data_IF_802553074259
#
_entry.id   IF_802553074259
#
_cell.length_a   1.000
_cell.length_b   1.000
_cell.length_c   1.000
_cell.angle_alpha   90.00
_cell.angle_beta   90.00
_cell.angle_gamma   90.00
#
_symmetry.space_group_name_H-M   'P 1'
#
loop_
_entity.id
_entity.type
_entity.pdbx_description
1 polymer ?
#
# COMPACT_ATOMS: atom_id res chain seq x y z
N UNK A 1 1.34 7.99 4.15
CA UNK A 1 1.35 8.97 5.60
C UNK A 1 1.27 8.27 6.89
N UNK A 2 2.32 8.56 7.57
CA UNK A 2 2.09 7.62 9.35
C UNK A 2 2.51 8.80 9.87
N UNK A 3 2.05 8.78 11.07
CA UNK A 3 2.25 9.90 12.45
C UNK A 3 2.21 11.16 11.48
N UNK A 4 1.04 11.81 11.20
CA UNK A 4 1.13 13.06 10.53
C UNK A 4 2.27 13.20 9.45
N UNK A 5 3.28 12.39 9.03
CA UNK A 5 4.06 12.46 8.06
C UNK A 5 4.42 11.87 7.01
N UNK A 6 4.87 12.09 5.50
CA UNK A 6 5.54 11.34 4.30
C UNK A 6 6.79 10.72 4.91
N UNK A 7 7.07 9.91 4.70
CA UNK A 7 8.34 9.12 4.79
C UNK A 7 9.53 10.47 3.71
N UNK A 8 10.92 10.39 4.63
CA UNK A 8 11.74 10.87 3.74
C UNK A 8 12.16 10.06 2.64
N UNK A 9 13.20 10.34 1.65
CA UNK A 9 13.91 9.77 0.89
C UNK A 9 15.18 8.27 1.60
N UNK A 10 15.31 8.95 2.58
CA UNK A 10 16.30 8.24 3.54
C UNK A 10 15.70 6.88 4.40
N UNK A 11 13.88 6.90 4.38
CA UNK A 11 13.23 6.17 5.20
C UNK A 11 12.97 5.33 3.84
N UNK A 12 12.57 5.90 2.91
CA UNK A 12 11.80 5.14 1.68
C UNK A 12 12.29 5.27 0.69
N UNK A 13 13.68 5.03 -0.09
CA UNK A 13 14.05 4.79 -1.10
C UNK A 13 13.15 4.81 -2.44
N UNK A 14 13.77 5.70 -3.25
CA UNK A 14 12.74 4.72 -4.59
C UNK A 14 13.73 3.94 -5.24
N UNK A 15 12.86 3.08 -6.38
CA UNK A 15 13.68 2.29 -7.03
C UNK A 15 13.94 2.27 -8.25
N UNK A 16 13.37 3.63 -8.61
CA UNK A 16 13.96 4.03 -10.07
C UNK A 16 13.90 5.59 -9.95
N UNK A 17 14.80 6.06 -10.87
CA UNK A 17 15.33 6.79 -11.27
C UNK A 17 14.01 8.24 -12.01
N UNK A 18 14.25 9.25 -12.55
CA UNK A 18 13.20 10.30 -13.03
C UNK A 18 11.93 10.28 -12.56
N UNK A 19 10.39 9.77 -13.52
CA UNK A 19 8.96 10.42 -13.36
C UNK A 19 8.83 9.26 -13.20
N UNK A 20 8.95 8.11 -13.51
CA UNK A 20 8.54 6.49 -13.02
C UNK A 20 9.16 5.37 -13.37
N UNK A 21 8.54 4.50 -13.41
CA UNK A 21 9.38 2.60 -13.42
C UNK A 21 9.04 2.06 -15.04
N UNK A 22 8.33 2.41 -15.92
CA UNK A 22 7.92 2.27 -17.08
C UNK A 22 9.13 1.40 -17.67
N UNK A 23 9.18 0.09 -18.69
CA UNK A 23 9.91 -0.83 -19.05
C UNK A 23 10.61 -1.53 -18.09
N UNK A 24 10.39 -1.70 -16.56
CA UNK A 24 10.84 -2.06 -15.40
C UNK A 24 10.85 -3.47 -15.79
N UNK A 25 12.04 -4.72 -15.87
CA UNK A 25 11.83 -6.15 -16.06
C UNK A 25 11.19 -6.36 -14.95
N UNK A 26 10.76 -7.77 -14.67
CA UNK A 26 10.67 -8.87 -13.70
C UNK A 26 11.18 -8.78 -12.48
N UNK A 27 12.53 -8.95 -12.96
CA UNK A 27 13.74 -9.16 -12.11
C UNK A 27 14.34 -8.00 -11.62
N UNK A 28 14.02 -6.54 -11.82
CA UNK A 28 14.72 -5.58 -11.53
C UNK A 28 13.38 -4.84 -10.46
N UNK A 29 11.89 -5.30 -10.64
CA UNK A 29 11.13 -5.39 -9.62
C UNK A 29 11.27 -5.75 -8.30
N UNK A 30 11.62 -7.13 -8.66
CA UNK A 30 11.86 -8.21 -7.36
C UNK A 30 12.96 -7.60 -6.59
N UNK A 31 14.17 -7.46 -7.34
CA UNK A 31 15.37 -6.84 -6.48
C UNK A 31 15.63 -5.71 -5.90
N UNK A 32 14.41 -4.86 -6.38
CA UNK A 32 14.49 -3.68 -5.34
C UNK A 32 13.86 -3.66 -3.68
N UNK A 33 14.90 -3.90 -2.77
CA UNK A 33 14.33 -3.42 -1.36
C UNK A 33 13.42 -2.94 -0.65
N UNK A 34 13.38 -1.78 -1.10
CA UNK A 34 12.40 -0.88 -1.15
C UNK A 34 11.00 -0.68 -1.66
N UNK A 35 10.69 -1.86 -2.79
CA UNK A 35 9.30 -2.15 -3.11
C UNK A 35 8.27 -2.04 -2.49
N UNK A 36 7.61 -1.36 -2.82
CA UNK A 36 6.09 -1.07 -1.90
C UNK A 36 5.36 -1.84 -2.67
N UNK A 37 5.10 -2.76 -3.20
CA UNK A 37 4.70 -3.90 -4.09
C UNK A 37 4.72 -5.20 -2.77
N UNK A 38 6.08 -4.93 -1.80
CA UNK A 38 6.50 -6.43 -0.97
C UNK A 38 5.53 -6.31 0.15
N UNK A 39 4.80 -6.97 0.18
CA UNK A 39 4.00 -7.08 1.73
C UNK A 39 2.73 -5.81 1.77
N UNK A 40 2.57 -5.37 0.58
CA UNK A 40 1.36 -4.22 0.39
C UNK A 40 -0.27 -4.65 0.63
N UNK A 41 -0.84 -5.51 0.99
CA UNK A 41 -2.01 -5.53 1.56
C UNK A 41 -1.65 -5.53 3.56
N UNK A 42 -0.73 -6.62 3.47
CA UNK A 42 -0.35 -6.20 5.15
C UNK A 42 0.33 -4.79 5.53
N UNK A 43 0.90 -4.09 5.18
CA UNK A 43 1.64 -2.78 4.95
C UNK A 43 0.46 -1.58 5.37
N UNK A 44 -0.94 -1.87 4.08
CA UNK A 44 -1.99 -1.18 3.96
C UNK A 44 -3.10 -1.21 5.22
N UNK A 45 -3.22 -2.66 5.54
CA UNK A 45 -4.08 -2.75 6.99
C UNK A 45 -3.40 -2.81 8.26
N UNK A 46 -1.83 -2.50 8.30
CA UNK A 46 -1.40 -2.81 9.39
C UNK A 46 -1.12 -1.01 10.52
N UNK A 47 -1.07 -1.16 11.51
CA UNK A 47 -1.24 0.36 12.33
C UNK A 47 0.82 0.72 12.29
N UNK A 48 0.91 1.40 11.16
CA UNK A 48 2.64 1.24 11.06
C UNK A 48 3.42 1.98 12.15
N UNK A 49 2.36 2.50 13.17
CA UNK A 49 3.31 3.88 13.91
C UNK A 49 3.91 2.59 15.56
N UNK A 50 2.93 1.13 15.63
CA UNK A 50 3.62 -0.13 16.17
C UNK A 50 4.88 -0.59 16.23
N UNK A 51 5.64 0.24 15.08
CA UNK A 51 6.62 -0.24 14.19
C UNK A 51 7.58 0.85 14.19
N UNK A 52 7.55 2.21 14.05
CA UNK A 52 8.25 3.27 13.74
C UNK A 52 8.27 3.40 12.94
N UNK A 53 6.97 3.61 12.03
CA UNK A 53 6.37 3.77 10.85
C UNK A 53 7.57 3.44 9.56
N UNK A 54 8.33 4.36 8.82
CA UNK A 54 9.19 3.50 7.56
C UNK A 54 10.84 3.42 8.52
N UNK A 55 11.00 3.54 9.72
CA UNK A 55 12.22 3.70 10.29
C UNK A 55 12.75 2.42 10.82
N UNK A 56 12.87 1.31 9.33
CA UNK A 56 13.66 0.50 10.14
C UNK A 56 14.89 -0.98 10.61
N UNK A 57 14.95 0.53 11.16
CA UNK A 57 15.91 0.72 12.64
C UNK A 57 15.81 0.52 13.88
N UNK A 58 13.99 1.57 13.86
CA UNK A 58 13.79 1.09 15.19
C UNK A 58 13.32 0.04 15.98
N UNK A 59 12.85 -1.49 15.26
CA UNK A 59 12.77 -2.47 15.80
C UNK A 59 13.56 -3.61 14.89
N UNK A 60 13.81 -4.90 15.69
CA UNK A 60 14.36 -5.85 14.27
C UNK A 60 13.61 -6.65 13.52
N UNK A 61 14.08 -6.89 12.34
CA UNK A 61 12.96 -7.16 11.30
C UNK A 61 12.03 -8.53 11.15
N UNK A 62 12.80 -9.53 12.12
CA UNK A 62 11.80 -10.48 12.32
C UNK A 62 10.71 -10.28 13.66
N UNK A 63 11.04 -9.03 14.41
CA UNK A 63 9.97 -8.93 15.20
C UNK A 63 8.59 -7.64 14.81
N UNK A 64 9.71 -6.85 13.70
CA UNK A 64 8.31 -6.15 12.79
C UNK A 64 7.97 -6.72 11.93
N UNK A 65 7.54 -7.58 11.53
CA UNK A 65 7.29 -8.81 10.18
C UNK A 65 5.89 -9.22 11.41
N UNK A 66 6.05 -9.69 12.79
CA UNK A 66 5.35 -10.55 13.38
C UNK A 66 4.33 -9.33 13.77
N UNK A 67 4.58 -8.16 14.62
CA UNK A 67 3.98 -6.58 14.92
C UNK A 67 2.67 -6.45 13.62
N UNK A 68 3.25 -6.29 12.51
CA UNK A 68 2.83 -6.07 11.01
C UNK A 68 1.53 -7.00 11.12
N UNK A 69 2.17 -8.13 10.83
CA UNK A 69 1.29 -9.44 10.38
C UNK A 69 -0.12 -9.46 11.49
N UNK A 70 0.13 -9.18 12.65
CA UNK A 70 -1.03 -9.05 14.08
C UNK A 70 -2.01 -8.09 13.65
N UNK A 71 -1.29 -6.90 13.15
CA UNK A 71 -1.97 -5.58 13.42
C UNK A 71 -2.92 -5.73 12.20
N UNK A 72 -2.30 -5.92 11.16
CA UNK A 72 -3.15 -6.43 9.77
C UNK A 72 -4.09 -7.28 9.74
N UNK A 73 -4.11 -8.42 10.46
CA UNK A 73 -5.16 -9.45 10.63
C UNK A 73 -6.06 -8.78 11.79
N UNK A 74 -5.56 -8.28 12.75
CA UNK A 74 -6.64 -7.94 14.07
C UNK A 74 -8.04 -6.92 13.49
N UNK A 75 -6.74 -5.81 12.27
CA UNK A 75 -7.74 -4.62 11.77
C UNK A 75 -8.36 -5.25 10.65
N UNK A 76 -7.80 -6.68 9.73
CA UNK A 76 -9.04 -7.19 8.90
C UNK A 76 -10.01 -7.94 9.25
N UNK A 77 -10.07 -8.31 10.52
CA UNK A 77 -10.97 -9.17 10.82
C UNK A 77 -12.17 -8.15 11.65
N UNK A 78 -11.81 -6.89 11.94
CA UNK A 78 -12.65 -5.82 12.37
C UNK A 78 -13.45 -5.03 11.45
N UNK A 79 -12.91 -4.96 10.62
CA UNK A 79 -13.52 -4.89 9.09
C UNK A 79 -14.73 -5.33 8.60
N UNK A 80 -14.12 -6.74 8.89
CA UNK A 80 -15.51 -7.93 8.19
C UNK A 80 -16.49 -8.17 9.68
N UNK A 81 -16.31 -7.65 10.69
CA UNK A 81 -17.44 -8.07 11.81
C UNK A 81 -18.37 -7.37 11.49
N UNK A 82 -19.77 -8.22 11.33
CA UNK A 82 -21.05 -7.51 11.19
C UNK A 82 -21.67 -7.05 12.16
N UNK A 83 -21.07 -6.34 13.12
CA UNK A 83 -21.81 -5.11 14.00
C UNK A 83 -20.76 -3.91 14.09
N UNK A 84 -19.96 -3.90 13.13
CA UNK A 84 -18.87 -2.77 13.15
C UNK A 84 -19.12 -1.37 12.18
N UNK A 85 -19.63 -0.76 13.92
CA UNK A 85 -20.15 0.73 13.63
C UNK A 85 -19.16 1.34 12.74
N UNK A 86 -19.47 2.11 11.49
CA UNK A 86 -18.91 2.40 10.77
C UNK A 86 -17.83 3.67 11.61
N UNK A 87 -16.53 4.19 11.09
CA UNK A 87 -15.54 5.09 11.76
C UNK A 87 -16.50 6.74 11.48
N UNK A 88 -16.83 7.58 12.49
CA UNK A 88 -17.21 8.47 12.90
C UNK A 88 -17.12 9.57 11.28
N UNK A 89 -16.22 9.88 10.86
CA UNK A 89 -15.18 9.97 9.30
C UNK A 89 -15.53 9.25 8.57
N UNK A 90 -15.72 8.08 8.67
CA UNK A 90 -15.90 7.20 6.95
C UNK A 90 -16.40 8.06 5.70
N UNK A 91 -15.80 8.50 5.25
CA UNK A 91 -16.64 9.24 3.49
C UNK A 91 -16.95 7.61 3.50
N UNK A 92 -18.34 8.12 2.56
CA UNK A 92 -19.43 6.93 1.98
C UNK A 92 -18.68 6.92 0.47
N UNK A 93 -18.14 5.05 0.60
CA UNK A 93 -17.79 5.10 -0.92
C UNK A 93 -18.42 5.58 -1.74
N UNK A 94 -18.90 6.71 -3.00
CA UNK A 94 -19.91 6.96 -3.74
C UNK A 94 -20.08 5.49 -4.44
N UNK A 95 -21.31 5.23 -4.89
CA UNK A 95 -21.72 3.87 -5.63
C UNK A 95 -22.12 4.18 -7.09
N UNK A 96 -21.91 5.52 -7.54
CA UNK A 96 -21.97 6.31 -8.90
C UNK A 96 -20.28 6.14 -9.47
N UNK A 97 -19.08 5.36 -9.25
CA UNK A 97 -18.67 5.21 -10.16
C UNK A 97 -19.00 4.01 -11.31
N UNK A 98 -19.34 4.76 -12.51
CA UNK A 98 -19.78 3.87 -13.41
C UNK A 98 -18.22 3.89 -14.23
N UNK A 99 -17.85 2.62 -14.95
CA UNK A 99 -16.39 2.61 -15.29
C UNK A 99 -16.39 3.20 -16.76
N UNK A 100 -16.05 4.46 -16.80
CA UNK A 100 -15.83 5.32 -18.11
C UNK A 100 -14.67 4.13 -19.03
N UNK A 101 -15.39 3.65 -19.63
CA UNK A 101 -14.47 3.17 -20.57
C UNK A 101 -14.12 4.28 -21.49
N UNK A 102 -12.34 4.04 -21.32
CA UNK A 102 -11.32 5.23 -22.18
C UNK A 102 -11.75 4.64 -23.25
N UNK A 103 -12.17 6.00 -24.42
CA UNK A 103 -12.53 5.45 -25.93
C UNK A 103 -11.15 4.95 -27.02
N UNK A 104 -10.12 5.17 -26.37
CA UNK A 104 -8.36 4.76 -26.98
C UNK A 104 -8.86 3.27 -27.17
N UNK A 105 -9.84 2.28 -26.92
CA UNK A 105 -9.65 0.97 -26.86
C UNK A 105 -10.48 0.76 -28.42
N UNK A 106 -11.22 1.51 -28.93
CA UNK A 106 -11.83 1.04 -30.25
C UNK A 106 -11.16 1.19 -31.40
N UNK A 107 -10.32 1.73 -31.76
CA UNK A 107 -9.14 1.85 -32.11
C UNK A 107 -7.92 1.01 -33.24
N UNK A 108 -8.42 -0.53 -32.65
CA UNK A 108 -6.74 -1.64 -32.54
C UNK A 108 -7.80 -3.08 -32.92
N UNK A 109 -9.21 -3.00 -33.45
CA UNK A 109 -10.05 -4.12 -33.72
C UNK A 109 -10.61 -3.75 -35.10
N UNK A 110 -10.07 -2.98 -36.32
CA UNK A 110 -10.25 -2.75 -37.88
C UNK A 110 -9.24 -2.67 -38.66
N UNK A 111 -7.91 -3.88 -38.62
CA UNK A 111 -7.07 -4.62 -39.14
C UNK A 111 -7.30 -5.79 -39.02
#
# INVERSE_FOLDING_TARGET
MCDGRTPTPEELPPCYEGTDWSGCTLQEFMDCPYNLANNRQVRMLADLSLVGCYNLSFIPEGKRAQLLLDSAKKNLHGLLRPDRVPAQDAVPVRADVQPQVHPALHAVQQH
#
